data_IF_354880357519
#
_entry.id   IF_354880357519
#
_cell.length_a   1.000
_cell.length_b   1.000
_cell.length_c   1.000
_cell.angle_alpha   90.00
_cell.angle_beta   90.00
_cell.angle_gamma   90.00
#
_symmetry.space_group_name_H-M   'P 1'
#
loop_
_entity.id
_entity.type
_entity.pdbx_description
1 polymer ?
#
# COMPACT_ATOMS: atom_id res chain seq x y z
N UNK A 1 -19.87 -2.59 -6.00
CA UNK A 1 -20.25 -3.17 -4.83
C UNK A 1 -20.70 -2.21 -4.20
N UNK A 2 -20.75 -0.47 -3.89
CA UNK A 2 -21.79 0.21 -3.09
C UNK A 2 -22.93 0.10 -3.25
N UNK A 3 -23.41 -0.41 -4.66
CA UNK A 3 -24.82 -0.11 -4.59
C UNK A 3 -25.58 -1.38 -3.47
N UNK A 4 -24.66 -2.31 -3.40
CA UNK A 4 -25.25 -3.80 -2.71
C UNK A 4 -25.05 -3.72 -1.16
N UNK A 5 -25.09 -2.84 -0.59
CA UNK A 5 -25.13 -2.41 1.15
C UNK A 5 -26.19 -0.70 1.44
N UNK A 6 -26.81 -1.53 2.06
CA UNK A 6 -27.75 -0.04 2.44
C UNK A 6 -26.99 0.70 2.84
N UNK A 7 -27.90 2.21 2.64
CA UNK A 7 -27.06 3.57 3.00
C UNK A 7 -26.84 3.33 4.27
N UNK A 8 -26.93 3.24 5.01
CA UNK A 8 -26.25 3.18 6.50
C UNK A 8 -25.39 1.62 6.91
N UNK A 9 -25.38 1.23 5.62
CA UNK A 9 -24.36 -0.56 6.20
C UNK A 9 -23.08 -0.20 6.36
N UNK A 10 -22.47 -0.44 8.05
CA UNK A 10 -21.23 -0.65 7.98
C UNK A 10 -20.65 -1.79 7.71
N UNK A 11 -19.60 -1.74 7.00
CA UNK A 11 -18.68 -3.37 7.09
C UNK A 11 -17.88 -3.04 7.78
N UNK A 12 -17.62 -4.48 8.43
CA UNK A 12 -16.50 -4.49 9.93
C UNK A 12 -15.08 -4.29 9.10
N UNK A 13 -14.14 -3.84 10.17
CA UNK A 13 -12.78 -3.94 9.53
C UNK A 13 -12.09 -5.15 8.89
N UNK A 14 -12.15 -6.28 9.78
CA UNK A 14 -12.17 -7.83 9.16
C UNK A 14 -12.26 -7.90 7.74
N UNK A 15 -13.62 -7.85 7.77
CA UNK A 15 -14.47 -8.28 6.48
C UNK A 15 -14.08 -7.34 5.51
N UNK A 16 -13.12 -6.06 5.65
CA UNK A 16 -12.77 -4.88 4.60
C UNK A 16 -11.75 -5.74 4.03
N UNK A 17 -10.70 -6.12 5.45
CA UNK A 17 -9.06 -6.88 5.44
C UNK A 17 -8.89 -7.71 4.63
N UNK A 18 -10.03 -8.75 5.18
CA UNK A 18 -10.40 -9.99 4.04
C UNK A 18 -10.69 -10.10 3.01
N UNK A 19 -11.95 -9.43 2.29
CA UNK A 19 -11.77 -9.17 1.35
C UNK A 19 -10.66 -8.55 0.51
N UNK A 20 -10.06 -7.71 0.44
CA UNK A 20 -9.09 -6.85 0.26
C UNK A 20 -7.46 -7.95 0.15
N UNK A 21 -7.62 -8.79 1.10
CA UNK A 21 -6.90 -9.94 0.72
C UNK A 21 -6.83 -11.05 -0.11
N UNK A 22 -8.44 -11.41 0.11
CA UNK A 22 -8.78 -12.51 -1.16
C UNK A 22 -8.88 -11.55 -3.29
N UNK A 23 -8.76 -10.27 -3.32
CA UNK A 23 -8.98 -9.79 -4.21
C UNK A 23 -7.59 -9.65 -4.45
N UNK A 24 -6.66 -9.49 -3.29
CA UNK A 24 -4.80 -9.47 -3.89
C UNK A 24 -4.50 -10.21 -4.66
N UNK A 25 -4.88 -11.75 -3.87
CA UNK A 25 -4.55 -12.82 -4.08
C UNK A 25 -5.05 -13.37 -5.52
N UNK A 26 -6.51 -13.06 -5.89
CA UNK A 26 -6.63 -13.40 -6.90
C UNK A 26 -6.16 -12.45 -8.52
N UNK A 27 -5.87 -11.41 -7.91
CA UNK A 27 -5.16 -10.79 -8.87
C UNK A 27 -3.65 -11.48 -8.83
N UNK A 28 -3.03 -11.44 -8.14
CA UNK A 28 -2.24 -12.17 -7.93
C UNK A 28 -1.91 -13.98 -9.04
N UNK A 29 -2.97 -14.02 -8.68
CA UNK A 29 -3.08 -15.51 -9.23
C UNK A 29 -3.58 -15.54 -10.99
N UNK A 30 -3.93 -14.62 -11.21
CA UNK A 30 -4.69 -14.43 -12.51
C UNK A 30 -3.50 -13.74 -13.06
N UNK A 31 -2.47 -13.30 -12.82
CA UNK A 31 -1.42 -12.53 -13.53
C UNK A 31 -0.28 -13.35 -13.49
N UNK A 32 -0.13 -14.59 -12.50
CA UNK A 32 0.69 -15.70 -12.19
C UNK A 32 0.75 -16.49 -13.91
N UNK A 33 -0.55 -16.59 -14.16
CA UNK A 33 -1.24 -17.35 -15.11
C UNK A 33 -1.07 -17.00 -16.30
N UNK A 34 -1.63 -15.87 -16.47
CA UNK A 34 -0.84 -15.02 -17.89
C UNK A 34 0.72 -14.58 -18.22
N UNK A 35 1.11 -14.47 -16.81
CA UNK A 35 2.64 -14.36 -17.28
C UNK A 35 2.94 -15.92 -17.87
N UNK A 36 2.77 -16.72 -17.15
CA UNK A 36 3.42 -18.17 -17.60
C UNK A 36 2.86 -18.80 -18.99
N UNK A 37 2.06 -18.08 -19.72
CA UNK A 37 1.26 -18.45 -20.83
C UNK A 37 2.07 -17.10 -22.27
N UNK A 38 1.92 -15.80 -21.80
CA UNK A 38 2.93 -14.75 -22.54
C UNK A 38 4.79 -15.48 -22.60
N UNK A 39 5.11 -15.86 -21.50
CA UNK A 39 6.60 -16.61 -21.05
C UNK A 39 6.44 -17.80 -22.54
N UNK A 40 5.73 -18.60 -22.11
CA UNK A 40 5.61 -19.64 -23.59
C UNK A 40 5.08 -19.42 -24.83
N UNK A 41 4.51 -18.05 -25.43
CA UNK A 41 4.37 -17.61 -26.53
C UNK A 41 5.41 -16.49 -26.64
N UNK A 42 6.70 -16.39 -25.81
CA UNK A 42 7.73 -15.59 -26.02
C UNK A 42 7.47 -14.07 -26.44
N UNK A 43 6.04 -13.83 -25.94
CA UNK A 43 6.19 -12.68 -26.12
C UNK A 43 6.68 -11.49 -24.58
N UNK A 44 7.28 -10.69 -24.85
CA UNK A 44 7.55 -9.74 -23.72
C UNK A 44 6.52 -8.89 -22.77
N UNK A 45 5.16 -8.64 -23.06
CA UNK A 45 4.03 -7.93 -22.30
C UNK A 45 2.79 -8.80 -22.22
N UNK A 46 2.19 -8.80 -21.41
CA UNK A 46 0.84 -9.54 -20.45
C UNK A 46 -0.34 -8.83 -21.27
N UNK A 47 -0.58 -9.34 -22.73
CA UNK A 47 -1.68 -8.80 -23.13
C UNK A 47 -3.18 -8.98 -22.69
N UNK A 48 -4.34 -8.63 -23.01
CA UNK A 48 -5.61 -8.66 -22.72
C UNK A 48 -6.14 -10.05 -23.22
N UNK A 49 -5.61 -10.93 -24.03
CA UNK A 49 -5.82 -12.28 -24.32
C UNK A 49 -5.19 -13.50 -23.52
N UNK A 50 -3.91 -12.66 -22.94
CA UNK A 50 -3.45 -13.72 -21.60
C UNK A 50 -3.82 -13.64 -20.54
N UNK A 51 -4.79 -12.85 -20.54
CA UNK A 51 -5.46 -12.23 -19.27
C UNK A 51 -6.45 -13.37 -19.30
N UNK A 52 -7.64 -12.90 -20.56
CA UNK A 52 -8.72 -14.52 -20.87
C UNK A 52 -8.36 -15.73 -21.11
N UNK A 53 -7.18 -15.95 -21.55
CA UNK A 53 -7.17 -17.61 -21.53
C UNK A 53 -6.52 -17.68 -20.04
N UNK A 54 -5.80 -16.79 -19.04
CA UNK A 54 -5.85 -17.23 -17.73
C UNK A 54 -7.10 -17.42 -16.70
N UNK A 55 -8.10 -16.20 -17.13
CA UNK A 55 -9.80 -16.51 -16.35
C UNK A 55 -10.16 -17.62 -16.72
N UNK A 56 -9.87 -18.27 -18.06
CA UNK A 56 -10.83 -19.50 -18.62
C UNK A 56 -9.80 -20.69 -18.00
N UNK A 57 -8.59 -20.89 -17.78
CA UNK A 57 -7.69 -21.95 -17.35
C UNK A 57 -8.33 -22.33 -15.72
N UNK A 58 -8.41 -21.08 -15.23
CA UNK A 58 -8.93 -20.94 -13.80
C UNK A 58 -10.58 -21.44 -13.21
N UNK A 59 -10.71 -21.61 -14.59
CA UNK A 59 -12.73 -21.97 -14.27
C UNK A 59 -12.98 -20.66 -14.41
N UNK A 60 -13.04 -19.68 -14.48
CA UNK A 60 -13.69 -17.94 -14.70
C UNK A 60 -14.82 -17.81 -15.59
N UNK A 61 -15.19 -19.02 -16.36
CA UNK A 61 -15.95 -19.20 -17.87
C UNK A 61 -16.85 -18.30 -18.19
N UNK A 62 -17.77 -18.01 -17.01
CA UNK A 62 -19.13 -17.14 -17.06
C UNK A 62 -18.46 -15.26 -17.07
N UNK A 63 -17.32 -15.28 -16.77
CA UNK A 63 -16.74 -14.00 -16.71
C UNK A 63 -15.83 -13.90 -18.49
N UNK A 64 -15.96 -14.69 -19.37
CA UNK A 64 -15.21 -14.94 -20.25
C UNK A 64 -15.28 -13.97 -21.36
N UNK A 65 -16.66 -14.34 -21.77
CA UNK A 65 -17.95 -13.53 -22.81
C UNK A 65 -18.06 -12.19 -22.68
N UNK A 66 -18.39 -11.82 -21.16
CA UNK A 66 -18.45 -10.41 -20.81
C UNK A 66 -16.82 -9.32 -21.14
N UNK A 67 -15.98 -10.12 -20.53
CA UNK A 67 -14.47 -9.44 -20.67
C UNK A 67 -13.67 -9.66 -22.34
N UNK A 68 -14.30 -10.18 -23.02
CA UNK A 68 -14.17 -10.31 -24.41
C UNK A 68 -14.98 -9.28 -25.15
N UNK A 69 -16.10 -8.72 -24.77
CA UNK A 69 -16.65 -8.09 -25.25
C UNK A 69 -16.15 -6.33 -24.77
N UNK A 70 -15.38 -6.53 -23.33
CA UNK A 70 -14.75 -5.39 -23.10
C UNK A 70 -13.65 -4.94 -23.45
N UNK A 71 -12.91 -6.00 -24.20
CA UNK A 71 -11.38 -5.92 -24.83
C UNK A 71 -11.56 -5.63 -26.21
N UNK A 72 -12.73 -6.46 -27.04
CA UNK A 72 -13.41 -5.76 -28.21
C UNK A 72 -13.67 -4.26 -27.96
N UNK A 73 -14.20 -3.68 -27.05
CA UNK A 73 -14.85 -2.30 -27.39
C UNK A 73 -13.49 -1.72 -27.04
N UNK A 74 -12.54 -1.71 -25.82
CA UNK A 74 -10.99 -0.72 -25.89
C UNK A 74 -10.35 -1.28 -26.76
N UNK A 75 -10.20 -2.00 -27.40
CA UNK A 75 -9.67 -2.01 -28.67
C UNK A 75 -10.25 -0.71 -29.93
N UNK A 76 -11.32 -1.48 -30.00
CA UNK A 76 -11.72 -0.34 -31.19
C UNK A 76 -11.75 1.11 -30.59
N UNK A 77 -11.89 1.59 -29.78
CA UNK A 77 -11.55 2.83 -29.09
C UNK A 77 -10.01 3.33 -28.78
N UNK A 78 -8.77 3.14 -28.98
CA UNK A 78 -7.50 3.17 -29.75
C UNK A 78 -7.42 3.44 -30.83
N UNK A 79 -6.85 4.62 -31.37
CA UNK A 79 -6.84 4.91 -32.67
C UNK A 79 -5.58 4.27 -33.15
N UNK A 80 -5.46 3.92 -34.08
CA UNK A 80 -4.80 3.34 -35.17
C UNK A 80 -4.46 4.54 -35.89
N UNK A 81 -2.97 5.71 -35.29
CA UNK A 81 -2.41 6.53 -35.97
C UNK A 81 -3.63 7.73 -36.79
N UNK A 82 -2.97 8.90 -36.83
CA UNK A 82 -3.54 9.98 -36.77
C UNK A 82 -4.09 10.49 -38.35
N UNK A 83 -5.07 11.10 -38.39
CA UNK A 83 -5.65 11.76 -39.28
C UNK A 83 -7.60 12.25 -38.98
N UNK A 84 -7.59 13.63 -39.28
CA UNK A 84 -8.45 14.41 -38.23
C UNK A 84 -10.08 14.16 -38.76
N UNK A 85 -11.30 14.61 -37.98
CA UNK A 85 -11.81 14.65 -38.65
C UNK A 85 -13.37 13.72 -39.44
N UNK A 86 -14.73 14.11 -39.32
CA UNK A 86 -15.32 14.75 -38.30
C UNK A 86 -16.63 14.05 -37.66
N UNK A 87 -17.41 14.24 -36.71
CA UNK A 87 -18.45 13.93 -35.87
C UNK A 87 -19.39 13.53 -36.83
N UNK A 88 -20.69 12.92 -36.47
CA UNK A 88 -21.75 12.91 -35.49
C UNK A 88 -22.54 12.17 -34.44
N UNK A 89 -21.89 11.74 -33.71
CA UNK A 89 -23.21 11.81 -32.19
C UNK A 89 -22.93 11.05 -31.16
N UNK A 90 -23.21 11.73 -30.02
CA UNK A 90 -22.87 12.12 -28.84
C UNK A 90 -22.53 10.77 -27.62
N UNK A 91 -21.27 9.84 -27.87
CA UNK A 91 -20.73 8.85 -27.09
C UNK A 91 -20.02 10.00 -25.66
N UNK A 92 -20.44 9.36 -24.47
CA UNK A 92 -19.76 10.22 -23.52
C UNK A 92 -18.63 10.05 -23.65
N UNK A 93 -17.97 11.35 -23.70
CA UNK A 93 -16.25 11.48 -23.66
C UNK A 93 -15.78 10.27 -22.75
N UNK A 94 -14.73 9.60 -23.47
CA UNK A 94 -13.70 8.96 -22.64
C UNK A 94 -13.08 10.04 -21.54
N UNK A 95 -13.68 10.39 -20.84
CA UNK A 95 -12.98 11.62 -19.93
C UNK A 95 -12.19 10.86 -19.56
N UNK A 96 -10.94 12.18 -20.17
CA UNK A 96 -9.20 11.98 -20.04
C UNK A 96 -8.56 12.27 -18.40
N UNK A 97 -8.43 10.83 -17.79
CA UNK A 97 -8.15 11.27 -16.58
C UNK A 97 -6.97 11.41 -16.48
N UNK A 98 -6.25 11.69 -17.30
CA UNK A 98 -5.03 11.94 -17.35
C UNK A 98 -5.13 14.05 -17.39
N UNK A 99 -5.81 14.72 -17.45
CA UNK A 99 -6.28 15.80 -17.17
C UNK A 99 -7.05 16.06 -15.58
N UNK A 100 -7.42 15.12 -15.04
CA UNK A 100 -7.13 15.53 -13.59
C UNK A 100 -6.91 16.52 -13.13
N UNK A 101 -7.22 17.38 -12.30
CA UNK A 101 -6.45 18.39 -11.75
C UNK A 101 -5.17 17.79 -10.22
N UNK A 102 -4.23 18.32 -9.82
CA UNK A 102 -3.52 17.91 -8.98
C UNK A 102 -4.40 17.93 -7.74
N UNK A 103 -5.24 18.58 -7.10
CA UNK A 103 -5.94 18.12 -6.68
C UNK A 103 -6.86 17.27 -6.03
N UNK A 104 -7.03 16.89 -7.59
CA UNK A 104 -8.55 15.73 -7.51
C UNK A 104 -7.66 14.50 -7.56
N UNK A 105 -6.20 14.60 -7.98
CA UNK A 105 -5.44 13.30 -7.77
C UNK A 105 -4.85 13.28 -6.53
N UNK A 106 -4.53 14.33 -5.77
CA UNK A 106 -4.12 14.27 -4.56
C UNK A 106 -5.40 13.57 -3.53
N UNK A 107 -6.46 14.40 -3.86
CA UNK A 107 -8.09 13.63 -2.62
C UNK A 107 -7.77 11.83 -2.81
N UNK A 108 -7.75 11.27 -4.36
CA UNK A 108 -7.57 9.91 -4.86
C UNK A 108 -6.96 9.26 -4.29
N UNK A 109 -5.36 10.47 -4.00
CA UNK A 109 -4.05 9.54 -2.71
C UNK A 109 -4.24 9.33 -1.93
N UNK A 110 -4.76 10.42 -1.19
CA UNK A 110 -5.09 10.48 0.49
C UNK A 110 -6.16 8.77 0.59
N UNK A 111 -6.52 8.67 -0.63
CA UNK A 111 -7.41 7.13 -0.25
C UNK A 111 -6.36 5.66 -0.54
N UNK A 112 -5.68 5.75 -0.72
CA UNK A 112 -4.80 4.86 -1.47
C UNK A 112 -3.28 4.99 -0.11
N UNK A 113 -2.82 3.48 0.02
CA UNK A 113 -1.24 3.18 1.07
C UNK A 113 -0.04 3.34 -0.04
N UNK A 114 0.63 3.83 0.78
CA UNK A 114 2.39 3.23 0.24
C UNK A 114 2.32 2.71 -0.83
N UNK A 115 1.94 1.71 -0.60
CA UNK A 115 2.05 1.04 -1.70
C UNK A 115 1.93 0.70 -2.54
N UNK A 116 0.43 1.05 -2.69
CA UNK A 116 -0.45 1.74 -3.79
C UNK A 116 -0.17 2.98 -4.66
N UNK A 117 0.53 3.76 -4.13
CA UNK A 117 1.07 4.66 -4.73
C UNK A 117 2.51 4.32 -5.21
N UNK A 118 2.94 3.90 -4.78
CA UNK A 118 4.60 3.45 -4.95
C UNK A 118 5.00 2.20 -5.98
N UNK A 119 3.53 1.37 -6.12
CA UNK A 119 3.70 0.00 -7.20
C UNK A 119 2.49 0.13 -7.79
N UNK A 120 1.91 1.50 -7.93
CA UNK A 120 0.76 1.54 -8.97
C UNK A 120 0.73 2.83 -9.45
N UNK A 121 0.05 3.91 -8.38
CA UNK A 121 -0.66 4.76 -8.92
C UNK A 121 0.68 6.04 -9.39
N UNK A 122 1.90 5.85 -9.12
CA UNK A 122 2.80 6.74 -8.93
C UNK A 122 3.50 6.36 -10.37
N UNK A 123 3.70 5.23 -10.91
CA UNK A 123 3.75 4.74 -12.32
C UNK A 123 2.51 4.84 -13.78
N UNK A 124 1.63 5.82 -13.47
CA UNK A 124 0.73 5.46 -14.23
C UNK A 124 1.27 6.67 -15.48
N UNK A 125 1.61 7.76 -15.07
CA UNK A 125 1.82 9.11 -15.91
C UNK A 125 3.00 10.34 -15.44
N UNK A 126 3.02 11.24 -15.63
CA UNK A 126 4.07 12.07 -15.71
C UNK A 126 3.18 12.74 -14.65
N UNK A 127 2.01 13.13 -15.12
CA UNK A 127 0.54 13.99 -14.02
C UNK A 127 0.45 13.27 -12.78
N UNK A 128 0.60 11.92 -12.71
CA UNK A 128 0.15 11.24 -11.53
C UNK A 128 1.44 10.99 -10.66
N UNK A 129 2.45 11.10 -11.07
CA UNK A 129 3.58 10.75 -10.57
C UNK A 129 4.41 12.22 -10.12
N UNK A 130 3.77 13.43 -10.07
CA UNK A 130 3.96 14.34 -9.04
C UNK A 130 2.77 14.56 -8.26
N UNK A 131 1.51 14.44 -8.64
CA UNK A 131 1.12 14.36 -7.93
C UNK A 131 1.06 13.10 -6.44
N UNK A 132 1.48 11.84 -6.85
CA UNK A 132 2.46 11.27 -5.65
C UNK A 132 3.74 11.82 -5.26
N UNK A 133 4.37 12.46 -5.55
CA UNK A 133 5.37 13.32 -4.57
C UNK A 133 5.01 14.73 -3.65
N UNK A 134 3.57 14.56 -3.45
CA UNK A 134 3.07 15.30 -2.33
C UNK A 134 3.55 15.36 -1.16
N UNK A 135 3.71 15.78 -0.47
CA UNK A 135 3.91 15.63 0.97
C UNK A 135 3.03 15.26 1.88
N UNK A 136 1.74 16.10 1.98
CA UNK A 136 0.35 15.83 2.59
C UNK A 136 -0.01 14.36 2.10
N UNK A 137 0.31 13.78 1.06
CA UNK A 137 -0.19 12.47 1.17
C UNK A 137 0.85 11.47 1.92
N UNK A 138 2.28 12.27 2.52
CA UNK A 138 3.47 11.06 3.38
C UNK A 138 2.88 11.47 4.65
N UNK A 139 2.04 12.27 5.47
CA UNK A 139 1.73 12.66 6.59
C UNK A 139 1.54 11.71 7.65
N UNK A 140 0.63 10.08 7.00
CA UNK A 140 0.34 9.25 7.83
C UNK A 140 0.65 7.72 6.59
N UNK A 141 1.54 6.91 7.22
CA UNK A 141 1.80 5.70 6.42
C UNK A 141 1.53 4.70 7.34
N UNK A 142 0.89 3.80 6.95
CA UNK A 142 0.35 2.34 7.29
C UNK A 142 0.71 1.38 6.06
N UNK A 143 1.45 0.28 6.39
CA UNK A 143 2.29 -0.46 6.03
C UNK A 143 1.92 -1.97 6.08
N UNK A 144 0.94 -1.95 6.90
CA UNK A 144 0.53 -3.00 7.81
C UNK A 144 -0.42 -4.25 7.39
N UNK A 145 -0.54 -5.28 7.26
CA UNK A 145 -2.09 -6.14 6.86
C UNK A 145 -1.32 -6.09 5.15
N UNK A 146 -0.73 -5.58 4.54
CA UNK A 146 -0.54 -5.84 3.44
C UNK A 146 -0.40 -6.96 2.55
N UNK A 147 -0.62 -7.69 1.42
CA UNK A 147 -0.24 -8.96 1.23
C UNK A 147 0.98 -8.72 0.39
N UNK A 148 1.63 -7.75 0.25
CA UNK A 148 2.87 -7.55 -0.38
C UNK A 148 3.92 -7.41 0.46
N UNK A 149 3.87 -7.21 1.66
CA UNK A 149 4.44 -6.98 2.89
C UNK A 149 4.99 -8.13 3.00
N UNK A 150 4.19 -9.80 3.00
CA UNK A 150 4.61 -11.02 3.60
C UNK A 150 5.24 -11.79 2.01
N UNK A 151 5.24 -11.41 0.69
CA UNK A 151 5.36 -11.74 -0.68
C UNK A 151 6.50 -11.00 -0.92
N UNK A 152 7.17 -9.90 -0.54
CA UNK A 152 8.46 -8.88 -0.87
C UNK A 152 9.21 -9.60 0.00
N UNK A 153 10.55 -8.92 -0.26
CA UNK A 153 11.84 -9.26 0.26
C UNK A 153 12.00 -7.69 1.25
N UNK A 154 12.28 -7.96 2.87
CA UNK A 154 11.90 -6.98 3.86
C UNK A 154 13.23 -5.65 3.13
N UNK A 155 14.19 -6.02 2.44
CA UNK A 155 14.88 -4.87 1.86
C UNK A 155 13.92 -3.94 0.78
N UNK A 156 13.16 -4.03 0.29
CA UNK A 156 12.36 -3.56 -0.68
C UNK A 156 11.34 -2.84 -0.29
N UNK A 157 10.54 -3.04 1.06
CA UNK A 157 10.03 -2.81 1.95
C UNK A 157 10.21 -1.61 2.58
N UNK A 158 11.56 -1.54 3.23
CA UNK A 158 12.46 -1.06 3.73
C UNK A 158 12.98 0.29 2.85
N UNK A 159 13.05 -0.02 1.48
CA UNK A 159 13.20 1.22 0.26
C UNK A 159 12.48 2.06 0.49
N UNK A 160 10.82 1.14 0.72
CA UNK A 160 9.22 2.06 0.06
C UNK A 160 9.55 2.87 1.54
N UNK A 161 9.58 2.01 2.68
CA UNK A 161 9.58 3.52 3.60
C UNK A 161 10.29 4.30 3.77
N UNK A 162 11.80 4.24 3.37
CA UNK A 162 12.26 5.48 3.34
C UNK A 162 12.12 6.54 1.86
N UNK A 163 11.46 6.05 0.87
CA UNK A 163 10.88 6.80 0.01
C UNK A 163 9.57 7.54 0.40
N UNK A 164 9.01 7.14 1.37
CA UNK A 164 7.99 7.88 2.01
C UNK A 164 7.99 8.68 3.41
N UNK A 165 9.04 8.21 3.81
CA UNK A 165 9.67 9.41 4.83
C UNK A 165 10.39 10.56 4.22
N UNK A 166 11.43 10.48 2.95
CA UNK A 166 12.00 11.34 2.51
C UNK A 166 10.53 12.27 2.02
N UNK A 167 9.76 11.71 1.13
CA UNK A 167 8.95 12.61 0.44
C UNK A 167 7.76 13.44 1.76
N UNK A 168 7.90 12.85 2.72
CA UNK A 168 7.01 13.59 3.75
C UNK A 168 7.48 15.00 4.76
N UNK A 169 9.05 14.84 4.07
CA UNK A 169 9.68 16.11 4.04
C UNK A 169 9.70 16.96 5.70
N UNK A 170 9.90 15.36 6.46
CA UNK A 170 9.93 15.90 7.73
C UNK A 170 7.98 16.06 8.83
N UNK A 171 7.07 16.30 7.85
CA UNK A 171 5.83 16.59 8.05
C UNK A 171 5.25 14.94 7.98
N UNK A 172 6.15 13.76 8.47
CA UNK A 172 5.90 12.39 8.83
C UNK A 172 4.66 12.66 10.53
N UNK A 173 3.24 12.08 10.46
CA UNK A 173 3.08 12.02 11.90
C UNK A 173 3.03 10.81 12.14
N UNK A 174 2.55 10.07 11.73
CA UNK A 174 2.41 8.00 12.03
C UNK A 174 3.11 7.61 11.08
N UNK A 175 3.81 6.45 11.68
CA UNK A 175 4.34 5.99 10.57
C UNK A 175 3.97 3.84 11.72
N UNK A 176 3.71 3.42 10.59
CA UNK A 176 2.76 1.69 10.90
C UNK A 176 3.43 0.78 9.71
N UNK A 177 3.83 -0.30 10.16
CA UNK A 177 4.97 -0.99 9.60
C UNK A 177 4.94 -2.29 10.74
N UNK A 178 4.98 -3.71 9.57
CA UNK A 178 5.10 -5.23 9.98
C UNK A 178 6.02 -6.51 9.36
N UNK A 179 6.99 -6.54 10.63
CA UNK A 179 7.92 -7.44 9.87
C UNK A 179 8.76 -7.19 9.40
N UNK A 180 9.09 -5.97 8.70
CA UNK A 180 10.66 -5.88 8.02
C UNK A 180 11.35 -3.77 8.56
N UNK A 181 10.82 -4.27 9.78
CA UNK A 181 11.40 -2.78 10.70
C UNK A 181 12.60 -3.25 11.22
N UNK A 182 13.58 -2.62 10.17
CA UNK A 182 15.36 -2.79 10.44
C UNK A 182 15.52 -1.68 11.73
N UNK A 183 16.80 -1.85 12.20
CA UNK A 183 17.48 -1.13 12.97
C UNK A 183 18.16 0.68 12.16
N UNK A 184 18.50 -0.10 10.89
CA UNK A 184 18.88 0.99 10.31
C UNK A 184 17.73 2.47 10.00
N UNK A 185 16.30 1.17 9.80
CA UNK A 185 15.15 2.00 9.28
C UNK A 185 14.85 2.83 10.17
N UNK A 186 14.82 2.57 11.81
CA UNK A 186 14.46 3.04 12.91
C UNK A 186 15.29 4.49 13.34
N UNK A 187 16.61 4.25 13.01
CA UNK A 187 17.80 5.21 12.81
C UNK A 187 17.26 6.37 11.48
N UNK A 188 17.09 5.94 10.38
CA UNK A 188 16.53 6.67 9.18
C UNK A 188 15.50 7.73 9.57
N UNK A 189 14.39 6.93 10.82
CA UNK A 189 13.27 7.55 10.96
C UNK A 189 13.40 8.67 11.58
N UNK A 190 14.16 8.44 12.87
CA UNK A 190 14.80 9.15 13.95
C UNK A 190 15.20 10.41 13.57
N UNK A 191 16.18 10.62 12.16
CA UNK A 191 16.98 11.40 11.77
C UNK A 191 16.39 12.59 11.10
N UNK A 192 14.51 12.05 10.54
CA UNK A 192 13.95 13.10 9.59
C UNK A 192 12.32 13.18 9.97
N UNK A 193 12.08 12.26 11.19
CA UNK A 193 10.60 12.53 11.17
C UNK A 193 10.41 13.45 12.91
N UNK A 194 10.86 14.50 12.51
CA UNK A 194 10.67 15.77 13.21
C UNK A 194 9.28 16.45 14.26
N UNK A 195 8.51 15.64 13.11
CA UNK A 195 6.77 15.92 13.48
C UNK A 195 5.94 14.37 14.02
N UNK A 196 7.16 13.03 14.27
CA UNK A 196 6.50 11.63 14.29
C UNK A 196 6.01 12.04 15.71
N UNK A 197 5.08 11.36 15.67
CA UNK A 197 3.56 11.66 16.84
C UNK A 197 3.37 9.97 17.41
N UNK A 198 2.86 9.51 16.46
CA UNK A 198 2.92 7.88 16.57
C UNK A 198 3.55 6.40 15.33
N UNK A 199 3.92 5.93 16.64
CA UNK A 199 4.62 4.56 15.74
C UNK A 199 4.25 3.50 16.26
N UNK A 200 3.75 2.42 15.18
CA UNK A 200 3.34 0.84 15.21
C UNK A 200 4.54 0.35 14.87
N UNK A 201 5.03 -0.57 15.65
CA UNK A 201 5.82 -1.89 15.00
C UNK A 201 5.00 -2.73 15.04
N UNK A 202 5.10 -3.95 14.54
CA UNK A 202 4.20 -5.37 14.60
C UNK A 202 5.48 -6.19 13.87
N UNK A 203 5.72 -7.45 15.06
CA UNK A 203 6.47 -8.62 14.41
C UNK A 203 7.59 -8.27 13.64
N UNK A 204 8.47 -7.41 13.53
CA UNK A 204 10.19 -7.74 13.45
C UNK A 204 10.69 -8.04 14.11
N UNK A 205 11.22 -9.05 13.60
CA UNK A 205 13.03 -9.61 14.57
C UNK A 205 13.73 -8.75 14.11
N UNK A 206 14.14 -9.17 16.03
CA UNK A 206 15.07 -8.34 16.20
C UNK A 206 14.71 -6.98 17.24
N UNK A 207 14.39 -6.83 18.54
CA UNK A 207 14.12 -5.82 19.09
C UNK A 207 14.66 -6.42 20.14
N UNK A 208 15.88 -6.38 20.30
CA UNK A 208 16.57 -6.36 21.96
C UNK A 208 17.37 -5.35 21.95
N UNK A 209 17.09 -4.42 21.37
CA UNK A 209 18.40 -3.31 21.65
C UNK A 209 17.55 -1.84 21.69
N UNK A 210 18.03 -1.08 22.71
CA UNK A 210 17.33 0.33 23.15
C UNK A 210 17.53 1.36 21.65
N UNK A 211 16.78 1.00 20.03
CA UNK A 211 16.69 1.62 19.07
C UNK A 211 15.39 2.43 19.16
N UNK A 212 14.18 1.80 19.50
CA UNK A 212 13.12 2.65 19.88
C UNK A 212 13.02 3.85 20.55
N UNK A 213 14.20 3.65 21.90
CA UNK A 213 14.30 4.24 23.13
C UNK A 213 14.92 5.67 22.50
N UNK A 214 16.19 5.54 21.12
CA UNK A 214 16.87 6.36 20.72
C UNK A 214 15.93 6.80 19.64
N UNK A 215 15.05 6.80 19.22
CA UNK A 215 13.73 7.19 18.52
C UNK A 215 12.63 8.02 19.02
N UNK A 216 12.73 7.95 20.26
CA UNK A 216 11.90 8.39 21.02
C UNK A 216 12.31 9.14 21.45
N UNK A 217 13.98 9.32 21.85
CA UNK A 217 14.80 10.59 22.38
C UNK A 217 14.78 12.09 21.28
N UNK A 218 14.89 11.12 19.77
CA UNK A 218 14.61 11.99 18.92
C UNK A 218 13.46 12.82 18.51
N UNK A 219 12.75 12.28 18.33
CA UNK A 219 11.14 12.68 18.18
C UNK A 219 10.27 12.74 19.08
N UNK A 220 10.79 14.89 19.29
CA UNK A 220 10.14 15.68 20.24
C UNK A 220 8.80 15.58 20.21
N UNK A 221 7.88 15.44 19.45
CA UNK A 221 6.46 14.96 19.17
C UNK A 221 5.62 14.06 19.82
N UNK A 222 6.45 12.55 19.90
CA UNK A 222 6.38 11.23 19.83
C UNK A 222 4.89 10.74 21.12
N UNK A 223 3.90 11.13 20.96
CA UNK A 223 2.96 10.32 22.05
C UNK A 223 3.05 9.03 22.35
N UNK A 224 2.45 7.92 21.08
CA UNK A 224 2.66 7.02 21.02
C UNK A 224 3.50 5.88 20.59
N UNK A 225 3.55 5.04 21.09
CA UNK A 225 4.63 3.83 20.58
C UNK A 225 3.94 2.91 21.17
N UNK A 226 3.75 1.25 19.55
CA UNK A 226 3.44 0.59 19.56
C UNK A 226 4.04 -0.50 19.44
N UNK A 227 4.46 -1.63 20.07
CA UNK A 227 5.19 -2.84 19.67
C UNK A 227 4.53 -3.95 19.82
N UNK A 228 4.07 -4.62 19.20
CA UNK A 228 3.47 -5.80 19.29
C UNK A 228 4.41 -7.25 18.88
N UNK A 229 3.72 -8.31 19.58
CA UNK A 229 4.51 -9.57 18.82
C UNK A 229 6.15 -9.47 19.44
N UNK A 230 6.35 -8.44 20.36
CA UNK A 230 7.87 -8.43 21.07
C UNK A 230 7.73 -8.75 22.47
N UNK A 231 8.57 -9.28 22.93
CA UNK A 231 8.94 -9.26 24.73
C UNK A 231 9.74 -8.32 24.84
N UNK A 232 9.56 -7.28 25.46
CA UNK A 232 10.80 -6.27 25.65
C UNK A 232 11.25 -6.33 27.67
N UNK A 233 12.97 -5.95 27.70
CA UNK A 233 13.18 -6.27 28.56
C UNK A 233 12.85 -5.29 29.65
N UNK A 234 12.83 -5.24 31.45
CA UNK A 234 12.72 -4.46 31.88
C UNK A 234 13.17 -3.06 31.76
N UNK A 235 14.67 -3.29 31.03
CA UNK A 235 15.52 -1.84 30.97
C UNK A 235 14.95 -0.80 30.10
N UNK A 236 14.44 -1.65 28.73
CA UNK A 236 13.58 -0.74 27.90
C UNK A 236 12.54 0.21 28.58
N UNK A 237 11.57 -0.01 29.10
CA UNK A 237 10.82 0.37 29.51
C UNK A 237 11.45 1.67 30.70
N UNK A 238 12.53 1.29 31.24
CA UNK A 238 13.18 2.31 32.24
C UNK A 238 13.54 3.80 31.60
N UNK A 239 14.34 3.14 30.27
CA UNK A 239 15.01 4.29 29.34
C UNK A 239 13.93 4.69 28.51
N UNK A 240 12.88 4.23 28.32
CA UNK A 240 11.66 5.04 27.22
C UNK A 240 11.21 5.53 28.18
N UNK A 241 10.66 5.49 29.83
CA UNK A 241 10.36 6.43 30.59
C UNK A 241 11.07 7.87 31.06
N UNK A 242 12.85 7.83 30.96
CA UNK A 242 13.18 8.49 31.16
C UNK A 242 13.40 9.30 29.85
N UNK A 243 13.46 8.51 28.62
CA UNK A 243 13.96 9.50 27.60
C UNK A 243 11.91 10.44 27.26
N UNK A 244 11.19 9.63 27.21
CA UNK A 244 9.73 10.34 26.95
C UNK A 244 8.82 10.29 27.75
N UNK A 245 8.88 11.08 28.93
CA UNK A 245 8.09 11.16 30.33
C UNK A 245 6.38 11.59 29.47
N UNK A 246 6.37 11.88 29.06
CA UNK A 246 5.01 12.84 28.07
C UNK A 246 4.51 11.47 27.06
N UNK A 247 5.06 10.58 26.76
CA UNK A 247 4.26 9.21 26.17
C UNK A 247 2.89 9.30 26.77
N UNK A 248 1.87 9.61 25.91
CA UNK A 248 0.41 9.15 26.00
C UNK A 248 -0.09 7.66 26.26
N UNK A 249 0.67 7.05 25.25
CA UNK A 249 -0.11 5.88 25.20
C UNK A 249 1.33 4.86 24.35
N UNK A 250 1.44 3.70 25.39
CA UNK A 250 2.93 2.76 25.09
C UNK A 250 1.81 1.01 25.50
N UNK A 251 1.97 0.69 23.95
CA UNK A 251 1.12 -0.33 23.88
C UNK A 251 1.89 -1.71 23.34
N UNK A 252 2.27 -2.66 24.15
CA UNK A 252 3.15 -3.67 24.16
C UNK A 252 1.85 -4.84 23.69
N UNK A 253 2.33 -5.65 22.24
CA UNK A 253 1.42 -6.54 22.93
C UNK A 253 2.44 -8.17 22.84
N UNK A 254 2.57 -9.12 24.06
CA UNK A 254 3.14 -9.94 23.60
C UNK A 254 2.13 -11.35 22.88
N UNK A 255 2.64 -12.22 22.21
CA UNK A 255 2.09 -13.42 21.84
C UNK A 255 2.47 -14.02 23.05
N UNK A 256 0.93 -14.41 23.73
CA UNK A 256 1.49 -15.21 24.98
C UNK A 256 1.22 -16.83 24.17
N UNK A 257 2.17 -17.21 24.82
CA UNK A 257 2.23 -18.74 24.65
C UNK A 257 0.69 -19.24 24.96
N UNK A 258 0.02 -19.69 23.99
CA UNK A 258 -0.91 -20.95 23.96
C UNK A 258 -0.28 -21.61 25.07
N UNK A 259 -1.09 -21.85 26.40
CA UNK A 259 -1.24 -22.92 26.97
C UNK A 259 -1.36 -24.00 26.33
N UNK A 260 -0.34 -25.10 26.21
CA UNK A 260 -0.57 -27.02 26.03
C UNK A 260 -1.46 -27.05 27.06
N UNK A 261 -2.74 -27.56 26.62
CA UNK A 261 -3.76 -28.44 27.26
C UNK A 261 -3.42 -29.36 26.71
#
# INVERSE_FOLDING_TARGET
MRKVIAPNGKIGKDAKEAVQAFVSEFIAFVTREASGKCRKEKQEAITGDHLLWAMATLGFQDYIQPLKLYLQKYRGVLPRKMVAEPNPLPVPEVRDWSELTVDALSAIFTKLGTIEILMGAGLVCHSWLEAAKLTELWRFEDMTGHNVVFSKAGNVMCKMAKVAIDRSDGRMESFWAEKFVSSELLDYIASRGNSLKSIQIISSGCFQDDKVARLAAKCPMLEEIECSHQKQPAYFYKQLGAVRPELKRLRIVCLGSTQMQ
#
